data_IF_121910692453
#
_entry.id   IF_121910692453
#
_cell.length_a   1.000
_cell.length_b   1.000
_cell.length_c   1.000
_cell.angle_alpha   90.00
_cell.angle_beta   90.00
_cell.angle_gamma   90.00
#
_symmetry.space_group_name_H-M   'P 1'
#
loop_
_entity.id
_entity.type
_entity.pdbx_description
1 polymer ?
#
# COMPACT_ATOMS: atom_id res chain seq x y z
N UNK A 1 43.45 33.46 10.29
CA UNK A 1 42.35 31.91 10.13
C UNK A 1 42.46 31.25 9.12
N UNK A 2 43.51 30.26 9.33
CA UNK A 2 43.99 29.29 8.25
C UNK A 2 42.62 28.35 7.54
N UNK A 3 42.40 28.22 6.59
CA UNK A 3 41.59 27.38 5.87
C UNK A 3 42.45 26.01 5.54
N UNK A 4 41.38 25.18 6.43
CA UNK A 4 41.75 23.21 6.80
C UNK A 4 42.20 21.95 5.61
N UNK A 5 43.06 22.06 4.92
CA UNK A 5 43.33 21.74 3.39
C UNK A 5 42.60 20.32 3.60
N UNK A 6 42.35 20.12 2.17
CA UNK A 6 42.20 18.13 1.68
C UNK A 6 43.72 17.88 1.33
N UNK A 7 43.40 16.86 2.23
CA UNK A 7 44.99 15.79 1.77
C UNK A 7 44.20 14.90 0.97
N UNK A 8 44.46 15.11 -0.31
CA UNK A 8 44.81 14.00 -1.53
C UNK A 8 45.87 13.33 -1.25
N UNK A 9 45.59 12.11 -0.55
CA UNK A 9 47.02 10.93 -0.90
C UNK A 9 47.07 10.08 -2.22
N UNK A 10 47.41 10.62 -3.18
CA UNK A 10 47.95 9.87 -4.28
C UNK A 10 49.10 8.79 -4.38
N UNK A 11 49.04 7.69 -4.22
CA UNK A 11 49.80 7.08 -3.67
C UNK A 11 49.60 5.86 -5.46
N UNK A 12 50.70 6.34 -6.15
CA UNK A 12 50.98 5.68 -7.14
C UNK A 12 52.13 4.70 -6.60
N UNK A 13 51.46 3.50 -7.04
CA UNK A 13 53.04 2.21 -6.58
C UNK A 13 53.06 1.76 -7.50
N UNK A 14 54.09 1.89 -8.86
CA UNK A 14 54.57 1.05 -9.77
C UNK A 14 55.07 -0.20 -9.42
N UNK A 15 54.58 -1.08 -10.14
CA UNK A 15 55.26 -2.53 -10.93
C UNK A 15 55.52 -3.62 -10.14
N UNK A 16 55.13 -4.27 -10.04
CA UNK A 16 55.48 -5.87 -10.26
C UNK A 16 54.50 -6.75 -10.93
N UNK A 17 54.24 -7.35 -12.14
CA UNK A 17 53.11 -7.85 -12.33
C UNK A 17 54.29 -9.28 -12.57
N UNK A 18 53.44 -10.31 -11.72
CA UNK A 18 54.23 -11.63 -12.31
C UNK A 18 52.55 -12.12 -13.33
N UNK A 19 53.19 -12.53 -14.21
CA UNK A 19 52.24 -12.85 -15.12
C UNK A 19 52.21 -14.71 -14.60
N UNK A 20 51.07 -14.74 -13.84
CA UNK A 20 50.46 -16.08 -13.42
C UNK A 20 49.10 -15.79 -14.38
N UNK A 21 49.18 -17.21 -15.54
CA UNK A 21 48.53 -17.52 -16.45
C UNK A 21 47.93 -18.51 -15.63
N UNK A 22 46.79 -18.77 -14.44
CA UNK A 22 46.19 -19.60 -14.03
C UNK A 22 44.59 -19.11 -14.41
N UNK A 23 44.54 -20.15 -15.42
CA UNK A 23 43.17 -20.50 -16.04
C UNK A 23 42.85 -21.31 -14.74
N UNK A 24 41.68 -20.43 -13.76
CA UNK A 24 40.84 -20.99 -13.03
C UNK A 24 39.99 -20.41 -13.99
N UNK A 25 39.55 -21.95 -14.63
CA UNK A 25 38.36 -22.00 -15.27
C UNK A 25 37.11 -22.72 -14.01
N UNK A 26 37.04 -21.75 -13.51
CA UNK A 26 35.72 -21.50 -12.23
C UNK A 26 34.29 -21.16 -13.49
N UNK A 27 33.93 -21.98 -13.93
CA UNK A 27 32.96 -22.41 -14.07
C UNK A 27 31.69 -21.44 -14.44
N UNK A 28 31.79 -20.23 -15.19
CA UNK A 28 30.84 -19.45 -15.75
C UNK A 28 29.20 -19.65 -15.73
N UNK A 29 28.84 -21.04 -15.71
CA UNK A 29 28.08 -22.00 -15.41
C UNK A 29 26.92 -21.64 -14.37
N UNK A 30 27.98 -21.71 -12.84
CA UNK A 30 27.72 -21.59 -11.31
C UNK A 30 27.13 -20.48 -10.87
N UNK A 31 27.92 -19.52 -11.78
CA UNK A 31 27.40 -18.27 -11.45
C UNK A 31 26.20 -17.52 -12.13
N UNK A 32 25.97 -18.16 -13.15
CA UNK A 32 24.03 -17.72 -13.88
C UNK A 32 22.97 -18.76 -13.39
N UNK A 33 23.72 -19.59 -12.96
CA UNK A 33 22.56 -20.53 -12.45
C UNK A 33 22.12 -20.27 -11.00
N UNK A 34 23.12 -19.77 -10.14
CA UNK A 34 22.99 -19.09 -8.82
C UNK A 34 21.91 -17.50 -8.81
N UNK A 35 22.64 -17.17 -10.16
CA UNK A 35 21.94 -15.80 -10.05
C UNK A 35 20.27 -15.83 -10.72
N UNK A 36 19.82 -16.95 -11.63
CA UNK A 36 19.27 -17.50 -12.17
C UNK A 36 17.97 -17.97 -10.60
N UNK A 37 18.66 -18.59 -9.85
CA UNK A 37 17.47 -19.12 -8.81
C UNK A 37 17.19 -18.12 -7.91
N UNK A 38 18.28 -17.27 -7.62
CA UNK A 38 18.33 -15.67 -6.30
C UNK A 38 16.96 -15.24 -7.14
N UNK A 39 17.07 -14.79 -8.72
CA UNK A 39 15.85 -14.41 -8.88
C UNK A 39 14.68 -14.75 -9.16
N UNK A 40 14.57 -15.82 -9.23
CA UNK A 40 13.24 -16.83 -9.68
C UNK A 40 12.88 -16.69 -8.32
N UNK A 41 13.25 -17.23 -6.97
CA UNK A 41 12.72 -16.76 -5.66
C UNK A 41 12.65 -15.59 -5.24
N UNK A 42 13.12 -14.54 -5.59
CA UNK A 42 12.84 -13.07 -5.64
C UNK A 42 11.67 -12.78 -6.34
N UNK A 43 10.86 -13.54 -7.32
CA UNK A 43 9.73 -12.80 -8.54
C UNK A 43 8.74 -13.94 -7.38
N UNK A 44 9.41 -15.28 -7.22
CA UNK A 44 7.43 -15.98 -6.38
C UNK A 44 7.64 -15.19 -5.13
N UNK A 45 8.47 -14.46 -4.49
CA UNK A 45 8.03 -13.89 -3.07
C UNK A 45 7.22 -12.80 -3.19
N UNK A 46 7.92 -12.10 -4.09
CA UNK A 46 7.03 -10.75 -4.94
C UNK A 46 5.44 -10.87 -5.46
N UNK A 47 5.51 -12.09 -6.13
CA UNK A 47 4.55 -12.45 -6.62
C UNK A 47 3.19 -12.66 -5.32
N UNK A 48 3.74 -13.42 -4.48
CA UNK A 48 2.82 -13.77 -3.02
C UNK A 48 2.01 -12.90 -2.82
N UNK A 49 2.87 -12.08 -2.47
CA UNK A 49 2.83 -10.88 -1.35
C UNK A 49 1.67 -9.93 -2.38
N UNK A 50 2.09 -9.62 -3.59
CA UNK A 50 1.31 -9.15 -4.41
C UNK A 50 -0.16 -9.75 -4.88
N UNK A 51 -0.49 -10.86 -4.94
CA UNK A 51 -1.48 -12.35 -4.94
C UNK A 51 -2.47 -11.88 -3.37
N UNK A 52 -1.30 -11.78 -2.65
CA UNK A 52 -2.40 -11.42 -1.11
C UNK A 52 -2.81 -10.09 -1.26
N UNK A 53 -2.24 -9.28 -1.30
CA UNK A 53 -2.75 -7.80 -0.99
C UNK A 53 -3.95 -7.35 -2.32
N UNK A 54 -3.78 -7.96 -3.36
CA UNK A 54 -5.00 -7.75 -4.49
C UNK A 54 -6.11 -8.81 -3.93
N UNK A 55 -5.85 -9.81 -3.31
CA UNK A 55 -7.05 -10.77 -2.98
C UNK A 55 -7.90 -10.25 -1.57
N UNK A 56 -6.83 -9.56 -0.71
CA UNK A 56 -7.54 -8.74 0.78
C UNK A 56 -7.97 -7.80 0.28
N UNK A 57 -7.77 -7.02 -0.95
CA UNK A 57 -8.25 -5.50 -1.35
C UNK A 57 -9.96 -5.56 -1.19
N UNK A 58 -10.51 -5.89 -2.12
CA UNK A 58 -12.17 -6.71 -1.83
C UNK A 58 -12.33 -5.94 -0.71
N UNK A 59 -12.26 -6.98 0.43
CA UNK A 59 -12.80 -6.93 1.49
C UNK A 59 -12.41 -6.31 2.04
N UNK A 60 -11.58 -5.17 2.62
CA UNK A 60 -11.45 -4.15 2.64
C UNK A 60 -11.89 -2.86 2.28
N UNK A 61 -12.41 -2.43 1.14
CA UNK A 61 -13.38 -1.90 0.44
C UNK A 61 -14.75 -1.94 0.94
N UNK A 62 -15.11 -3.49 0.90
CA UNK A 62 -16.70 -3.58 1.33
C UNK A 62 -16.55 -3.22 2.47
N UNK A 63 -15.45 -3.02 3.84
CA UNK A 63 -15.56 -2.51 5.22
C UNK A 63 -15.61 -0.86 5.04
N UNK A 64 -14.68 -0.49 4.21
CA UNK A 64 -14.67 1.07 4.09
C UNK A 64 -16.06 1.58 3.61
N UNK A 65 -17.14 0.79 2.78
CA UNK A 65 -18.31 1.49 2.21
C UNK A 65 -19.07 0.64 3.93
N UNK A 66 -19.06 -0.04 4.57
CA UNK A 66 -19.63 -0.26 5.82
C UNK A 66 -19.59 0.92 6.63
N UNK A 67 -18.39 0.71 6.97
CA UNK A 67 -18.31 2.67 7.93
C UNK A 67 -18.48 3.62 7.18
N UNK A 68 -18.29 4.24 5.68
CA UNK A 68 -18.95 5.31 5.43
C UNK A 68 -20.85 5.33 5.54
N UNK A 69 -21.12 3.84 5.54
CA UNK A 69 -22.52 3.65 5.90
C UNK A 69 -23.15 3.82 7.44
N UNK A 70 -22.23 3.23 7.96
CA UNK A 70 -22.54 3.77 9.60
C UNK A 70 -21.98 5.43 10.04
N UNK A 71 -21.11 5.96 9.53
CA UNK A 71 -20.50 7.27 9.65
C UNK A 71 -22.05 8.44 8.62
N UNK A 72 -21.83 8.14 7.64
CA UNK A 72 -23.78 8.42 7.30
C UNK A 72 -24.80 8.60 8.22
N UNK A 73 -25.45 7.40 8.37
CA UNK A 73 -25.88 6.91 9.06
C UNK A 73 -26.33 7.74 10.97
N UNK A 74 -24.91 7.88 11.24
CA UNK A 74 -24.55 8.68 12.76
C UNK A 74 -24.32 9.92 12.40
N UNK A 75 -24.18 10.74 10.99
CA UNK A 75 -24.40 12.24 10.46
C UNK A 75 -25.30 12.52 10.24
N UNK A 76 -26.43 11.81 9.91
CA UNK A 76 -28.08 11.75 9.46
C UNK A 76 -28.58 10.68 9.94
N UNK A 77 -29.11 10.68 10.96
CA UNK A 77 -30.52 9.55 11.79
C UNK A 77 -31.36 9.26 10.47
N UNK A 78 -31.63 8.41 9.96
CA UNK A 78 -33.12 8.33 8.84
C UNK A 78 -33.86 8.13 9.72
N UNK A 79 -35.13 9.29 10.15
CA UNK A 79 -36.45 9.70 11.05
C UNK A 79 -37.17 8.04 10.32
N UNK A 80 -37.53 7.35 11.62
CA UNK A 80 -38.02 6.31 11.34
C UNK A 80 -39.78 6.90 10.57
N UNK A 81 -40.76 6.01 9.76
CA UNK A 81 -41.74 6.62 9.36
C UNK A 81 -43.05 7.04 10.49
N UNK A 82 -42.64 6.77 11.85
CA UNK A 82 -43.44 7.33 12.99
C UNK A 82 -42.55 8.70 13.76
N UNK A 83 -41.27 8.48 13.24
CA UNK A 83 -40.87 9.91 13.88
C UNK A 83 -40.99 11.17 12.37
N UNK A 84 -41.19 10.74 11.53
CA UNK A 84 -41.41 11.43 10.94
C UNK A 84 -42.72 12.30 10.94
N UNK A 85 -43.84 11.53 10.82
CA UNK A 85 -45.35 11.39 10.87
C UNK A 85 -45.59 12.41 12.21
N UNK A 86 -44.40 12.06 13.63
CA UNK A 86 -44.86 12.92 14.38
C UNK A 86 -44.50 14.66 14.46
N UNK A 87 -43.40 14.61 13.54
CA UNK A 87 -42.86 15.79 13.38
C UNK A 87 -43.35 16.83 12.41
N UNK A 88 -44.22 15.78 11.15
CA UNK A 88 -45.03 16.66 10.30
C UNK A 88 -46.51 17.23 11.21
N UNK A 89 -46.89 16.14 12.24
CA UNK A 89 -47.72 17.00 12.74
C UNK A 89 -47.30 17.93 13.64
N UNK A 90 -46.63 17.82 14.21
CA UNK A 90 -45.72 19.03 14.95
C UNK A 90 -45.59 20.38 14.39
N UNK A 91 -45.34 20.35 13.15
CA UNK A 91 -44.68 21.04 12.22
C UNK A 91 -46.28 21.82 11.30
N UNK A 92 -47.29 21.09 11.74
CA UNK A 92 -48.50 21.67 10.80
C UNK A 92 -49.39 22.34 12.41
N UNK A 93 -48.74 21.86 13.85
CA UNK A 93 -49.26 22.30 14.80
C UNK A 93 -48.97 23.72 15.21
N UNK A 94 -47.84 24.06 14.44
CA UNK A 94 -46.55 25.37 15.18
C UNK A 94 -45.51 25.42 14.94
N UNK A 95 -44.27 26.19 15.23
CA UNK A 95 -43.27 26.45 14.88
C UNK A 95 -42.74 25.25 15.56
N UNK A 96 -41.74 24.89 14.79
CA UNK A 96 -40.80 23.40 15.26
C UNK A 96 -39.27 23.69 15.54
N UNK A 97 -39.09 23.30 17.09
CA UNK A 97 -37.35 23.72 16.80
C UNK A 97 -36.66 22.69 16.80
N UNK A 98 -35.31 23.19 16.27
CA UNK A 98 -33.90 22.51 15.65
C UNK A 98 -33.70 20.91 16.54
N UNK A 99 -34.16 20.88 17.92
CA UNK A 99 -34.45 20.16 18.55
C UNK A 99 -35.81 18.67 18.43
N UNK A 100 -36.53 19.31 17.46
CA UNK A 100 -37.87 18.11 16.95
C UNK A 100 -37.17 17.76 15.75
N UNK A 101 -36.05 18.39 14.91
CA UNK A 101 -35.87 17.64 13.63
C UNK A 101 -35.45 16.58 13.76
N UNK A 102 -35.93 15.37 13.25
CA UNK A 102 -35.52 13.78 13.25
C UNK A 102 -34.03 13.78 12.63
N UNK A 103 -33.81 14.77 11.70
CA UNK A 103 -32.64 14.34 10.77
C UNK A 103 -31.45 14.99 12.03
N UNK A 104 -32.01 15.49 12.76
CA UNK A 104 -30.50 16.39 13.59
C UNK A 104 -30.37 15.32 14.72
N UNK A 105 -29.27 14.62 14.56
CA UNK A 105 -28.34 14.03 15.75
C UNK A 105 -28.48 14.65 17.46
N UNK A 106 -29.57 14.13 18.28
CA UNK A 106 -29.39 14.59 19.23
C UNK A 106 -28.86 14.38 20.21
N UNK A 107 -28.13 13.38 20.65
CA UNK A 107 -27.00 13.03 21.25
C UNK A 107 -25.68 12.86 21.21
N UNK A 108 -25.33 13.36 22.00
CA UNK A 108 -23.65 14.04 22.37
C UNK A 108 -22.58 12.33 22.14
N UNK A 109 -23.13 11.53 22.35
CA UNK A 109 -22.80 10.00 22.79
C UNK A 109 -22.61 9.38 21.02
N UNK A 110 -23.72 9.83 20.46
CA UNK A 110 -24.13 9.26 18.86
C UNK A 110 -22.87 10.22 17.70
N UNK A 111 -21.57 10.91 18.08
CA UNK A 111 -20.82 11.59 17.56
C UNK A 111 -20.38 10.80 16.64
N UNK A 112 -20.22 10.98 15.34
CA UNK A 112 -20.28 10.94 13.99
C UNK A 112 -18.48 10.29 14.24
N UNK A 113 -17.39 10.74 15.62
CA UNK A 113 -16.31 10.47 15.56
C UNK A 113 -15.92 9.50 15.30
N UNK A 114 -16.57 8.43 16.26
CA UNK A 114 -15.46 7.32 16.19
C UNK A 114 -15.81 6.46 14.49
N UNK A 115 -16.77 6.45 13.87
CA UNK A 115 -16.92 5.78 12.53
C UNK A 115 -16.70 6.68 11.46
N UNK A 116 -15.82 7.81 11.55
CA UNK A 116 -15.69 9.05 10.63
C UNK A 116 -13.68 8.10 11.05
N UNK A 117 -13.40 8.08 12.41
CA UNK A 117 -11.69 7.92 12.56
C UNK A 117 -11.45 6.53 11.87
N UNK A 118 -12.91 5.69 12.41
CA UNK A 118 -12.50 4.37 11.36
C UNK A 118 -12.77 4.34 10.40
N UNK A 119 -13.09 5.00 9.63
CA UNK A 119 -13.35 5.32 8.37
C UNK A 119 -12.14 5.75 7.48
N UNK A 120 -11.20 6.49 8.07
CA UNK A 120 -10.43 7.01 7.55
C UNK A 120 -9.24 6.51 7.77
N UNK A 121 -8.71 5.80 9.08
CA UNK A 121 -8.05 4.62 9.19
C UNK A 121 -8.01 3.44 8.46
N UNK A 122 -9.36 3.05 7.60
CA UNK A 122 -9.44 2.09 6.80
C UNK A 122 -9.01 2.64 5.26
N UNK A 123 -9.37 3.98 5.15
CA UNK A 123 -9.10 4.66 4.09
C UNK A 123 -7.45 4.26 3.75
N UNK A 124 -6.86 4.75 4.64
CA UNK A 124 -4.98 4.81 4.95
C UNK A 124 -4.30 3.68 4.72
N UNK A 125 -5.08 2.73 5.11
CA UNK A 125 -4.66 1.21 5.10
C UNK A 125 -4.69 0.92 3.30
N UNK A 126 -6.24 1.13 2.84
CA UNK A 126 -6.49 0.66 1.39
C UNK A 126 -5.47 1.67 0.79
N UNK A 127 -4.96 3.04 0.87
CA UNK A 127 -3.80 3.33 0.19
C UNK A 127 -2.45 2.65 0.56
N UNK A 128 -2.24 2.26 1.54
CA UNK A 128 -0.55 1.81 1.51
C UNK A 128 -0.82 0.69 1.09
N UNK A 129 -1.86 0.16 0.66
CA UNK A 129 -1.79 -1.59 0.23
C UNK A 129 -1.83 -1.30 -1.08
N UNK A 130 -2.32 -0.03 -2.20
CA UNK A 130 -2.85 0.50 -3.52
C UNK A 130 -1.18 0.59 -3.70
N UNK A 131 -0.21 1.65 -3.11
CA UNK A 131 0.40 2.20 -2.91
C UNK A 131 2.18 0.94 -3.15
N UNK A 132 1.53 0.07 -2.16
CA UNK A 132 2.75 -1.35 -1.99
C UNK A 132 2.38 -2.38 -3.52
N UNK A 133 1.45 -2.32 -4.09
CA UNK A 133 1.05 -3.39 -5.04
C UNK A 133 1.59 -2.64 -6.26
N UNK A 134 1.49 -0.99 -6.25
CA UNK A 134 2.06 -0.25 -7.55
C UNK A 134 3.72 -0.82 -7.48
N UNK A 135 4.62 -0.61 -6.28
CA UNK A 135 5.47 -0.73 -5.98
C UNK A 135 5.79 -2.24 -6.57
N UNK A 136 5.44 -3.00 -5.58
CA UNK A 136 5.26 -4.44 -6.29
C UNK A 136 5.27 -5.11 -7.88
N UNK A 137 4.64 -4.36 -8.45
CA UNK A 137 4.95 -4.49 -9.84
C UNK A 137 5.73 -4.16 -10.78
N UNK A 138 6.37 -2.93 -10.18
CA UNK A 138 7.44 -2.64 -10.72
C UNK A 138 8.77 -2.97 -10.24
N UNK A 139 8.13 -3.84 -9.20
CA UNK A 139 9.76 -4.41 -8.60
C UNK A 139 9.36 -6.14 -9.32
N UNK A 140 8.52 -6.07 -9.52
CA UNK A 140 8.35 -7.38 -10.14
C UNK A 140 8.53 -7.41 -11.76
N UNK A 141 8.04 -6.44 -12.41
CA UNK A 141 8.78 -6.03 -14.12
C UNK A 141 10.51 -6.24 -13.95
N UNK A 142 11.22 -5.70 -13.22
CA UNK A 142 12.47 -4.88 -12.57
C UNK A 142 13.14 -6.57 -12.71
N UNK A 143 12.93 -7.44 -12.18
CA UNK A 143 13.13 -8.71 -11.50
C UNK A 143 12.89 -9.77 -12.82
N UNK A 144 11.83 -9.47 -13.12
CA UNK A 144 11.53 -9.95 -14.72
C UNK A 144 12.59 -10.10 -15.88
N UNK A 145 12.68 -8.45 -15.61
CA UNK A 145 13.28 -8.20 -17.35
C UNK A 145 15.39 -8.60 -16.71
N UNK A 146 15.52 -8.73 -15.48
CA UNK A 146 17.06 -9.29 -15.48
C UNK A 146 17.07 -10.98 -14.97
N UNK A 147 15.80 -11.45 -15.32
CA UNK A 147 16.20 -13.01 -15.10
C UNK A 147 16.12 -13.62 -16.90
N UNK A 148 17.47 -14.13 -17.12
CA UNK A 148 17.70 -14.69 -18.45
C UNK A 148 16.73 -15.49 -18.80
N UNK A 149 15.77 -15.29 -19.72
CA UNK A 149 14.79 -16.07 -20.62
C UNK A 149 16.00 -17.43 -20.80
N UNK A 150 15.99 -18.48 -20.61
CA UNK A 150 16.51 -19.92 -20.77
C UNK A 150 16.04 -19.87 -22.15
N UNK A 151 17.37 -19.73 -22.98
CA UNK A 151 17.38 -19.74 -24.78
C UNK A 151 16.54 -21.12 -25.25
N UNK A 152 15.57 -21.38 -25.27
CA UNK A 152 15.05 -22.69 -25.25
C UNK A 152 15.78 -22.92 -26.91
N UNK A 153 16.35 -24.42 -26.75
CA UNK A 153 17.61 -24.32 -27.75
C UNK A 153 16.78 -24.37 -29.18
N UNK A 154 18.07 -23.89 -30.13
CA UNK A 154 17.83 -23.65 -31.41
C UNK A 154 18.15 -24.84 -31.80
N UNK A 155 17.30 -25.60 -32.87
CA UNK A 155 17.52 -26.72 -33.21
C UNK A 155 18.50 -27.83 -33.34
#
# INVERSE_FOLDING_TARGET
MIPKTVRLFIVILALSIPYAAMADSGSTSDQTARVGNAGQKKYESLNSELQQLESGLPAKKKELARLHRKWVIAKGRMPTTKELKTFEEKSASGPVEIADNPFVNKSPLSSPGRYRVAYFQKLDEIRADEERIATLRNEISAVGSSVPTSVENLN
#
